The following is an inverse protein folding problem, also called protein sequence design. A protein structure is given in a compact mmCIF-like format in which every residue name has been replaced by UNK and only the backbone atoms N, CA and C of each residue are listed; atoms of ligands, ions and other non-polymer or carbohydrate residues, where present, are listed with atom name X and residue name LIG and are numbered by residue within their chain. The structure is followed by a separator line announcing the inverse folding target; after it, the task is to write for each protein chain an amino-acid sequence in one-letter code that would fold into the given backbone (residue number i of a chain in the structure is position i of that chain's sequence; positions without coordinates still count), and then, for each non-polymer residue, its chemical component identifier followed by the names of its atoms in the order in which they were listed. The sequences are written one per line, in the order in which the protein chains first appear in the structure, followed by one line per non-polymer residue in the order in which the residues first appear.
data_IF_367183409046
#
_entry.id   IF_367183409046
#
_cell.length_a   1.000
_cell.length_b   1.000
_cell.length_c   1.000
_cell.angle_alpha   90.00
_cell.angle_beta   90.00
_cell.angle_gamma   90.00
#
_symmetry.space_group_name_H-M   'P 1'
#
loop_
_entity.id
_entity.type
_entity.pdbx_description
1 polymer ?
#
# COMPACT_ATOMS: atom_id res chain seq x y z
N UNK A 1 -8.33 -2.01 4.98
CA UNK A 1 -7.30 -2.84 4.21
C UNK A 1 -5.86 -2.97 5.01
N UNK A 2 -5.66 -3.78 5.38
CA UNK A 2 -3.97 -3.61 5.68
C UNK A 2 -2.75 -4.01 4.79
N UNK A 3 -3.42 -4.14 3.51
CA UNK A 3 -2.92 -3.96 2.05
C UNK A 3 -1.09 -4.70 1.74
N UNK A 4 -0.53 -5.27 3.16
CA UNK A 4 0.80 -5.69 3.15
C UNK A 4 1.13 -6.83 3.75
N UNK A 5 1.95 -8.21 3.73
CA UNK A 5 1.69 -9.46 4.24
C UNK A 5 1.83 -8.83 6.15
N UNK A 6 3.38 -7.75 6.06
CA UNK A 6 3.99 -7.29 6.81
C UNK A 6 2.46 -6.80 8.05
N UNK A 7 1.95 -6.35 7.93
CA UNK A 7 0.81 -5.86 8.73
C UNK A 7 -0.42 -7.01 9.52
N UNK A 8 -0.11 -7.88 8.66
CA UNK A 8 -1.23 -9.10 9.15
C UNK A 8 -0.29 -10.59 9.21
N UNK A 9 1.15 -10.43 9.74
CA UNK A 9 1.74 -11.46 9.62
C UNK A 9 1.43 -12.06 10.82
N UNK A 10 1.16 -11.94 12.07
CA UNK A 10 0.89 -12.58 13.34
C UNK A 10 -0.35 -13.72 12.98
N UNK A 11 -1.18 -13.39 11.59
CA UNK A 11 -2.62 -14.12 11.21
C UNK A 11 -2.13 -14.84 10.51
N UNK A 12 -0.74 -15.09 9.85
CA UNK A 12 -0.46 -16.47 8.73
C UNK A 12 -0.25 -17.40 9.70
N UNK A 13 0.00 -17.37 10.73
CA UNK A 13 0.50 -18.76 11.68
C UNK A 13 -1.13 -19.38 11.51
N UNK A 14 -2.22 -19.01 11.72
CA UNK A 14 -3.34 -19.71 12.11
C UNK A 14 -4.08 -20.15 10.68
N UNK A 15 -3.87 -19.23 9.96
CA UNK A 15 -4.37 -19.25 8.40
C UNK A 15 -3.64 -19.99 7.62
N UNK A 16 -2.33 -20.09 7.61
CA UNK A 16 -1.16 -20.96 6.68
C UNK A 16 -0.42 -22.03 7.23
N UNK A 17 0.23 -21.42 8.59
CA UNK A 17 1.76 -22.13 8.62
C UNK A 17 1.03 -23.17 9.46
N UNK A 18 0.16 -23.20 10.38
CA UNK A 18 -0.67 -24.40 11.21
C UNK A 18 -1.28 -25.72 10.56
N UNK A 19 -2.49 -24.77 9.12
CA UNK A 19 -3.25 -25.32 8.45
C UNK A 19 -2.35 -26.59 8.15
N UNK A 20 -0.86 -26.37 7.15
CA UNK A 20 -0.08 -26.79 6.50
C UNK A 20 0.50 -27.93 7.48
N UNK A 21 1.15 -27.51 8.31
CA UNK A 21 1.41 -28.50 9.79
C UNK A 21 0.91 -29.30 10.30
N UNK A 22 -0.70 -29.14 10.20
CA UNK A 22 -1.04 -30.40 10.68
C UNK A 22 -1.59 -31.42 9.30
N UNK A 23 -1.10 -31.08 8.04
CA UNK A 23 -1.16 -31.76 6.62
C UNK A 23 -0.19 -33.15 7.38
N UNK A 24 -0.96 -34.40 6.82
CA UNK A 24 -0.54 -35.34 6.94
C UNK A 24 0.77 -35.74 6.39
N UNK A 25 0.98 -35.08 5.39
CA UNK A 25 2.29 -35.08 4.22
C UNK A 25 3.23 -33.79 4.63
N UNK A 26 3.04 -33.21 5.89
CA UNK A 26 4.19 -31.89 6.33
C UNK A 26 5.26 -33.25 7.01
N UNK A 27 5.89 -32.59 6.53
CA UNK A 27 7.20 -33.49 6.93
C UNK A 27 8.57 -33.00 8.01
N UNK A 28 9.00 -33.49 8.94
CA UNK A 28 9.07 -33.35 10.42
C UNK A 28 9.98 -31.80 10.76
N UNK A 29 10.77 -31.66 9.47
CA UNK A 29 11.84 -31.04 9.30
C UNK A 29 11.48 -29.60 8.71
N UNK A 30 9.95 -29.91 7.93
CA UNK A 30 9.41 -28.25 7.34
C UNK A 30 9.77 -27.05 8.03
N UNK A 31 9.68 -27.28 9.15
CA UNK A 31 10.04 -25.66 9.69
C UNK A 31 11.81 -25.25 10.12
N UNK A 32 12.15 -25.99 9.90
CA UNK A 32 13.92 -26.23 9.99
C UNK A 32 14.11 -25.47 8.64
N UNK A 33 13.69 -25.67 7.47
CA UNK A 33 14.05 -24.95 6.35
C UNK A 33 13.30 -23.74 6.02
N UNK A 34 11.67 -23.70 6.52
CA UNK A 34 10.97 -22.89 6.44
C UNK A 34 11.83 -21.23 7.28
N UNK A 35 11.98 -21.73 8.60
CA UNK A 35 13.04 -20.62 9.61
C UNK A 35 14.56 -20.39 9.06
N UNK A 36 14.83 -21.37 8.30
CA UNK A 36 16.16 -20.96 8.16
C UNK A 36 16.14 -19.71 6.93
N UNK A 37 15.03 -19.85 5.58
CA UNK A 37 14.55 -18.91 5.17
C UNK A 37 14.08 -17.57 5.68
N UNK A 38 12.69 -17.82 6.60
CA UNK A 38 12.08 -16.68 7.11
C UNK A 38 13.50 -15.82 7.83
N UNK A 39 14.40 -16.22 8.38
CA UNK A 39 15.41 -15.64 9.35
C UNK A 39 16.41 -14.82 8.44
N UNK A 40 16.50 -14.94 7.30
CA UNK A 40 17.07 -14.09 6.19
C UNK A 40 16.41 -13.01 5.77
N UNK A 41 14.85 -13.23 6.13
CA UNK A 41 14.05 -11.49 6.05
C UNK A 41 14.19 -10.69 7.14
N UNK A 42 15.01 -11.23 8.54
CA UNK A 42 15.00 -10.22 9.22
C UNK A 42 16.07 -8.81 8.97
N UNK A 43 15.51 -7.75 10.24
CA UNK A 43 16.39 -6.69 10.09
C UNK A 43 17.88 -6.59 10.52
N UNK A 44 18.14 -7.71 11.40
CA UNK A 44 19.26 -8.30 12.12
C UNK A 44 19.05 -9.47 11.73
N UNK A 45 19.85 -10.26 11.12
CA UNK A 45 19.79 -12.01 10.94
C UNK A 45 20.35 -12.51 11.93
N UNK A 46 20.37 -13.68 12.88
CA UNK A 46 20.98 -13.98 13.37
C UNK A 46 22.46 -14.36 12.99
N UNK A 47 23.12 -15.06 14.22
CA UNK A 47 24.42 -15.22 13.76
C UNK A 47 24.39 -16.99 13.04
N UNK A 48 25.58 -16.88 12.54
CA UNK A 48 25.56 -18.70 11.82
C UNK A 48 25.36 -19.52 13.05
N UNK A 49 25.94 -19.39 14.32
CA UNK A 49 25.82 -20.33 15.52
C UNK A 49 24.27 -20.33 15.83
N UNK A 50 23.53 -19.21 16.10
CA UNK A 50 22.40 -19.32 16.70
C UNK A 50 21.28 -19.60 15.76
N UNK A 51 22.03 -19.21 14.67
CA UNK A 51 20.57 -19.71 13.86
C UNK A 51 20.64 -21.69 13.49
N UNK A 52 21.82 -22.41 13.22
CA UNK A 52 22.35 -23.54 13.28
C UNK A 52 21.78 -24.17 14.63
N UNK A 53 21.85 -23.90 16.12
CA UNK A 53 21.05 -24.24 16.94
C UNK A 53 19.62 -24.14 16.80
N UNK A 54 18.97 -23.89 16.34
CA UNK A 54 17.75 -23.35 16.06
C UNK A 54 17.29 -24.68 14.83
N UNK A 55 18.15 -24.61 13.70
CA UNK A 55 17.48 -25.24 12.24
C UNK A 55 17.87 -27.02 12.80
N UNK A 56 18.72 -27.31 13.80
CA UNK A 56 19.26 -28.95 13.45
C UNK A 56 18.14 -29.05 14.62
N UNK A 57 17.26 -28.67 15.40
CA UNK A 57 16.09 -29.20 16.12
C UNK A 57 14.89 -29.01 15.41
N UNK A 58 13.73 -29.28 15.16
CA UNK A 58 12.38 -29.61 14.60
C UNK A 58 11.56 -28.60 15.40
N UNK A 59 11.64 -28.89 16.89
CA UNK A 59 10.65 -28.72 18.03
C UNK A 59 11.19 -27.01 17.90
N UNK A 60 12.54 -26.50 17.95
CA UNK A 60 13.01 -25.04 18.45
C UNK A 60 12.82 -24.68 16.90
N UNK A 61 12.61 -24.80 16.07
CA UNK A 61 12.21 -24.71 14.56
C UNK A 61 10.98 -23.87 14.70
N UNK A 62 10.00 -24.40 14.79
CA UNK A 62 8.31 -24.57 15.29
C UNK A 62 8.05 -23.62 16.12
N UNK A 63 8.35 -23.40 17.12
CA UNK A 63 8.62 -22.28 18.23
C UNK A 63 9.01 -21.26 18.14
N UNK A 64 10.47 -21.39 17.23
CA UNK A 64 11.22 -19.92 16.71
C UNK A 64 9.92 -19.34 15.45
N UNK A 65 9.47 -19.59 14.68
CA UNK A 65 9.02 -19.48 13.34
C UNK A 65 7.85 -19.06 13.87
N UNK A 66 6.79 -19.98 15.12
CA UNK A 66 5.65 -19.13 15.77
C UNK A 66 5.81 -17.47 16.15
N UNK A 67 7.01 -18.03 17.04
CA UNK A 67 7.47 -16.45 17.78
C UNK A 67 7.76 -15.60 16.82
N UNK A 68 7.90 -15.55 15.85
CA UNK A 68 8.31 -14.63 14.95
C UNK A 68 7.26 -13.42 15.06
N UNK A 69 7.91 -11.74 14.85
CA UNK A 69 7.44 -10.95 15.47
C UNK A 69 7.11 -10.20 14.67
N UNK A 70 6.41 -9.15 13.88
CA UNK A 70 6.45 -7.76 13.20
C UNK A 70 7.88 -7.57 13.08
N UNK A 71 8.07 -6.79 14.40
CA UNK A 71 9.23 -5.62 14.58
C UNK A 71 10.75 -6.53 14.31
N UNK A 72 10.57 -7.51 13.87
CA UNK A 72 12.07 -8.36 13.82
C UNK A 72 12.07 -8.14 11.59
N UNK A 73 11.23 -8.00 11.17
CA UNK A 73 11.47 -7.98 10.04
C UNK A 73 12.00 -6.56 8.89
N UNK A 74 12.62 -7.11 8.05
CA UNK A 74 13.12 -5.74 7.64
C UNK A 74 12.33 -4.79 6.91
N UNK A 75 11.81 -5.52 5.99
CA UNK A 75 10.85 -4.92 5.50
C UNK A 75 9.97 -5.78 4.46
N UNK A 76 8.66 -5.13 3.49
CA UNK A 76 7.37 -5.85 3.35
C UNK A 76 8.28 -6.96 1.80
N UNK A 77 8.95 -6.34 1.84
CA UNK A 77 10.27 -7.12 0.30
C UNK A 77 10.45 -8.19 0.70
N UNK A 78 11.22 -7.96 1.84
CA UNK A 78 11.76 -9.63 2.72
C UNK A 78 10.50 -10.30 2.68
N UNK A 79 9.96 -10.50 2.89
CA UNK A 79 8.43 -10.84 3.30
C UNK A 79 8.18 -11.60 2.42
N UNK A 80 7.86 -10.94 1.19
CA UNK A 80 7.27 -11.07 0.29
C UNK A 80 7.87 -12.47 -0.39
N UNK A 81 9.24 -11.83 -0.47
CA UNK A 81 10.23 -13.24 -1.04
C UNK A 81 10.07 -14.51 -0.14
N UNK A 82 9.91 -14.50 0.88
CA UNK A 82 9.76 -15.43 1.82
C UNK A 82 8.81 -15.96 1.17
N UNK A 83 7.90 -15.45 0.93
CA UNK A 83 6.25 -16.34 0.85
C UNK A 83 6.42 -17.30 -0.59
N UNK A 84 7.04 -16.36 -1.51
CA UNK A 84 7.30 -17.08 -2.97
C UNK A 84 8.50 -18.74 -2.67
N UNK A 85 9.84 -18.04 -1.86
CA UNK A 85 10.32 -19.13 -1.44
C UNK A 85 9.86 -20.29 -0.76
N UNK A 86 9.49 -19.54 -0.21
CA UNK A 86 8.64 -20.75 0.51
C UNK A 86 7.67 -21.94 0.25
N UNK A 87 7.68 -21.66 -1.32
CA UNK A 87 6.48 -22.56 -2.05
C UNK A 87 7.83 -23.53 -2.71
N UNK A 88 8.89 -23.13 -3.18
CA UNK A 88 9.56 -23.92 -3.51
C UNK A 88 10.56 -25.04 -2.57
N UNK A 89 10.66 -24.60 -1.00
CA UNK A 89 11.09 -25.31 -0.26
C UNK A 89 10.16 -26.66 0.06
N UNK A 90 8.56 -25.89 0.14
CA UNK A 90 7.80 -27.07 0.20
C UNK A 90 7.93 -28.39 -0.70
N UNK A 91 8.14 -27.48 -2.23
CA UNK A 91 8.20 -28.35 -3.31
C UNK A 91 9.39 -29.61 -3.12
N UNK A 92 10.69 -28.95 -2.77
CA UNK A 92 11.66 -29.65 -2.14
C UNK A 92 11.62 -31.06 -1.25
N UNK A 93 10.86 -30.53 -0.18
CA UNK A 93 10.65 -31.52 1.04
C UNK A 93 9.45 -32.71 0.58
N UNK A 94 8.60 -32.39 -0.05
CA UNK A 94 7.59 -33.21 -0.54
C UNK A 94 6.56 -33.33 -1.47
N UNK A 95 7.44 -32.36 -2.75
CA UNK A 95 6.38 -32.29 -3.96
C UNK A 95 5.43 -31.32 -3.96
N UNK A 96 5.13 -31.94 -5.31
CA UNK A 96 3.66 -30.77 -5.75
C UNK A 96 2.76 -30.90 -4.76
N UNK A 97 2.20 -31.76 -3.68
CA UNK A 97 1.12 -31.76 -3.18
C UNK A 97 1.01 -30.97 -1.72
N UNK A 98 2.38 -30.82 -1.38
CA UNK A 98 2.15 -30.07 0.00
C UNK A 98 2.79 -28.34 -0.41
N UNK A 99 3.09 -28.06 -1.37
CA UNK A 99 3.77 -26.80 -2.51
C UNK A 99 2.19 -26.41 -3.15
N UNK A 100 1.36 -27.53 -3.37
CA UNK A 100 -0.08 -27.03 -3.56
C UNK A 100 -1.23 -27.04 -2.29
N UNK A 101 -0.78 -27.44 -1.40
CA UNK A 101 -1.23 -26.43 -0.90
C UNK A 101 -1.43 -25.66 -0.10
N UNK A 102 0.44 -25.27 0.31
CA UNK A 102 0.84 -24.01 0.63
C UNK A 102 0.05 -22.93 -0.82
N UNK A 103 0.13 -23.14 -1.95
CA UNK A 103 -0.33 -22.03 -2.74
C UNK A 103 -1.91 -21.82 -2.04
N UNK A 104 -2.34 -22.78 -1.84
CA UNK A 104 -3.98 -22.18 -2.14
C UNK A 104 -4.25 -21.91 -0.52
N UNK A 105 -3.23 -22.08 0.34
CA UNK A 105 -3.70 -21.34 1.63
C UNK A 105 -3.08 -19.70 1.63
N UNK A 106 -1.79 -19.54 0.94
CA UNK A 106 -1.84 -18.28 0.81
C UNK A 106 -2.78 -17.38 -0.44
N UNK A 107 -3.23 -18.00 -1.14
CA UNK A 107 -4.47 -17.63 -1.93
C UNK A 107 -5.19 -16.88 -1.05
N UNK A 108 -6.13 -17.72 -0.11
CA UNK A 108 -7.09 -17.35 0.50
C UNK A 108 -6.39 -16.54 1.38
N UNK A 109 -5.64 -16.63 2.06
CA UNK A 109 -5.32 -15.50 2.91
C UNK A 109 -4.98 -13.92 2.46
N UNK A 110 -4.51 -13.93 1.20
CA UNK A 110 -4.38 -12.71 0.39
C UNK A 110 -6.07 -12.35 0.16
N UNK A 111 -6.84 -13.09 -0.24
CA UNK A 111 -7.94 -13.06 -0.42
C UNK A 111 -9.17 -12.29 0.67
N UNK A 112 -8.73 -13.07 1.42
CA UNK A 112 -9.18 -12.89 3.25
C UNK A 112 -8.71 -11.42 3.73
N UNK A 113 -7.72 -11.26 3.71
CA UNK A 113 -6.74 -9.81 4.27
C UNK A 113 -7.20 -8.71 2.81
N UNK A 114 -7.26 -8.72 2.14
CA UNK A 114 -7.44 -8.12 0.43
C UNK A 114 -6.05 -7.70 0.69
N UNK A 115 -4.92 -8.12 0.56
CA UNK A 115 -3.77 -7.66 0.47
C UNK A 115 -3.32 -7.31 -1.04
N UNK A 116 -2.59 -6.86 -1.36
CA UNK A 116 -1.89 -5.90 -2.97
C UNK A 116 -1.54 -6.57 -3.48
N UNK A 117 -1.88 -7.96 -3.79
CA UNK A 117 -0.79 -9.06 -4.26
C UNK A 117 -1.61 -9.64 -5.11
N UNK A 118 -1.04 -10.13 -6.16
CA UNK A 118 -2.11 -11.38 -6.90
C UNK A 118 -1.05 -12.52 -7.84
N UNK A 119 -1.46 -14.16 -6.80
CA UNK A 119 -1.04 -15.16 -6.50
C UNK A 119 -0.85 -15.61 -8.20
N UNK A 120 0.62 -16.23 -8.67
CA UNK A 120 0.46 -16.64 -10.04
C UNK A 120 1.74 -17.80 -9.76
N UNK A 121 1.09 -18.97 -10.44
CA UNK A 121 2.02 -20.42 -10.75
C UNK A 121 3.43 -19.50 -11.38
N UNK A 122 4.29 -20.38 -10.57
CA UNK A 122 4.72 -21.62 -9.75
C UNK A 122 3.82 -20.48 -8.21
N UNK A 123 4.51 -19.90 -7.70
CA UNK A 123 4.33 -19.14 -6.72
C UNK A 123 5.09 -17.81 -6.55
N UNK A 124 4.40 -16.63 -7.46
CA UNK A 124 4.71 -15.66 -7.39
C UNK A 124 4.10 -14.72 -7.27
N UNK A 125 4.33 -13.58 -6.57
CA UNK A 125 3.23 -12.19 -5.81
C UNK A 125 3.57 -10.79 -6.95
N UNK A 126 2.56 -11.01 -7.32
CA UNK A 126 2.26 -9.76 -8.29
C UNK A 126 1.64 -8.65 -7.36
N UNK A 127 2.05 -7.24 -7.32
CA UNK A 127 1.47 -6.17 -7.54
C UNK A 127 0.22 -6.18 -7.97
N UNK A 128 -0.77 -5.28 -7.51
CA UNK A 128 -2.12 -5.08 -7.71
C UNK A 128 -1.94 -3.98 -7.90
N UNK A 129 -3.07 -3.37 -9.04
CA UNK A 129 -3.09 -1.90 -9.12
C UNK A 129 -4.38 -1.33 -8.17
N UNK A 130 -5.02 -2.20 -7.61
CA UNK A 130 -5.88 -1.89 -6.33
C UNK A 130 -5.32 -1.60 -4.88
N UNK A 131 -3.81 -2.66 -4.77
CA UNK A 131 -3.05 -2.48 -4.21
C UNK A 131 -1.93 -1.60 -4.05
N UNK A 132 -1.62 -1.15 -5.09
CA UNK A 132 -0.87 0.24 -5.38
C UNK A 132 -1.45 1.34 -5.18
N UNK A 133 -2.94 1.64 -5.00
CA UNK A 133 -3.60 2.93 -4.46
C UNK A 133 -3.44 2.82 -3.00
N UNK A 134 -3.98 1.50 -2.60
CA UNK A 134 -4.11 1.22 -1.50
C UNK A 134 -2.81 1.66 -0.48
N UNK A 135 -1.81 1.19 -0.89
CA UNK A 135 -0.52 1.91 -0.33
C UNK A 135 -0.12 3.11 -0.77
N UNK A 136 -0.36 4.19 -2.16
CA UNK A 136 -0.31 5.38 -2.00
C UNK A 136 -1.01 5.85 -0.95
N UNK A 137 -2.42 5.47 -0.80
CA UNK A 137 -3.33 5.90 0.19
C UNK A 137 -2.48 5.50 2.19
N UNK A 138 -1.59 4.93 2.50
CA UNK A 138 -1.28 4.63 3.61
C UNK A 138 0.20 5.40 3.45
N UNK A 139 0.94 5.78 2.71
CA UNK A 139 2.19 6.50 2.56
C UNK A 139 1.65 8.18 2.77
N UNK A 140 0.33 8.10 1.95
CA UNK A 140 -0.46 9.48 2.65
C UNK A 140 -0.75 10.11 3.93
N UNK A 141 -1.52 8.72 4.49
CA UNK A 141 -1.77 8.98 5.81
C UNK A 141 -0.18 8.83 6.85
N UNK A 142 0.86 8.39 6.31
CA UNK A 142 1.70 8.53 7.42
C UNK A 142 2.51 9.97 7.27
N UNK A 143 2.72 10.40 5.65
CA UNK A 143 3.23 11.68 5.75
C UNK A 143 2.40 12.53 6.26
N UNK A 144 0.76 12.54 5.99
CA UNK A 144 0.41 14.04 7.09
C UNK A 144 0.08 13.44 8.47
N UNK A 145 0.43 12.59 8.97
CA UNK A 145 0.62 12.17 10.41
C UNK A 145 1.45 13.15 10.88
N UNK A 146 3.20 13.43 9.99
CA UNK A 146 3.99 14.39 10.62
C UNK A 146 3.68 15.37 10.77
N UNK A 147 2.20 16.28 10.53
CA UNK A 147 2.61 17.18 10.91
C UNK A 147 0.80 17.81 11.24
N UNK A 148 0.49 18.54 11.56
CA UNK A 148 -0.82 18.55 13.03
C UNK A 148 -1.77 19.26 11.62
N UNK A 149 -1.39 20.33 10.66
CA UNK A 149 -1.97 20.79 9.38
C UNK A 149 -2.55 20.16 8.53
N UNK A 150 -1.40 19.28 8.18
CA UNK A 150 -1.67 18.36 7.19
C UNK A 150 -2.88 16.94 7.83
N UNK A 151 -2.54 16.48 8.82
CA UNK A 151 -3.56 15.44 9.73
C UNK A 151 -4.69 15.97 9.53
N UNK A 152 -5.26 17.65 9.85
CA UNK A 152 -6.23 18.04 9.87
C UNK A 152 -6.98 18.01 8.03
N UNK A 153 -6.40 18.60 7.32
CA UNK A 153 -6.78 18.58 6.39
C UNK A 153 -6.80 17.14 5.80
N UNK A 154 -6.24 16.23 5.87
CA UNK A 154 -6.62 14.89 5.46
C UNK A 154 -7.76 14.11 6.27
N UNK A 155 -8.28 14.25 7.84
CA UNK A 155 -8.99 14.20 8.34
C UNK A 155 -10.36 14.90 8.01
N UNK A 156 -10.35 15.82 7.38
CA UNK A 156 -11.18 16.70 6.30
C UNK A 156 -11.99 16.13 5.10
N UNK A 157 -10.79 15.94 4.63
CA UNK A 157 -11.06 14.77 3.62
C UNK A 157 -11.88 13.91 3.74
N UNK A 158 -11.26 12.95 4.55
CA UNK A 158 -11.76 11.58 4.90
C UNK A 158 -13.21 11.54 5.41
N UNK A 159 -13.85 13.14 6.05
CA UNK A 159 -14.54 13.18 6.64
C UNK A 159 -16.11 13.41 5.59
N UNK A 160 -15.18 14.52 4.32
CA UNK A 160 -16.36 14.82 3.55
C UNK A 160 -16.67 13.63 2.67
N UNK A 161 -15.76 12.49 2.44
CA UNK A 161 -15.87 10.81 1.68
C UNK A 161 -17.20 10.40 2.33
N UNK A 162 -16.77 10.57 4.48
CA UNK A 162 -17.84 9.99 4.91
C UNK A 162 -19.33 10.02 4.56
N UNK A 163 -19.33 11.55 4.62
CA UNK A 163 -20.38 12.44 4.40
C UNK A 163 -21.23 11.55 3.33
N UNK A 164 -20.81 10.97 2.13
CA UNK A 164 -21.37 10.69 1.05
C UNK A 164 -22.42 9.46 1.47
N UNK A 165 -22.17 8.76 2.50
CA UNK A 165 -22.88 7.71 2.98
C UNK A 165 -24.60 8.58 3.70
N UNK A 166 -24.69 9.55 3.51
CA UNK A 166 -25.99 10.47 3.84
C UNK A 166 -26.77 11.09 2.73
N UNK A 167 -25.72 10.15 1.46
CA UNK A 167 -26.69 11.11 -0.12
C UNK A 167 -25.71 11.61 -0.86
N UNK A 168 -24.97 11.32 -2.06
CA UNK A 168 -24.12 12.05 -2.62
C UNK A 168 -24.66 13.06 -3.77
N UNK A 169 -25.15 14.08 -2.76
CA UNK A 169 -25.31 15.59 -3.63
C UNK A 169 -24.40 16.38 -4.08
N UNK A 170 -24.74 16.69 -5.24
CA UNK A 170 -23.98 17.61 -6.57
C UNK A 170 -23.35 17.79 -5.02
N UNK A 171 -23.32 18.97 -4.15
CA UNK A 171 -22.82 19.90 -3.18
C UNK A 171 -21.73 18.89 -2.28
N UNK A 172 -21.86 17.72 -1.76
CA UNK A 172 -21.20 17.23 -1.14
C UNK A 172 -19.77 16.53 -2.15
N UNK A 173 -20.23 16.32 -3.16
CA UNK A 173 -19.39 15.67 -3.81
C UNK A 173 -18.09 17.00 -4.59
N UNK A 174 -18.73 18.34 -4.22
CA UNK A 174 -18.11 19.30 -5.02
C UNK A 174 -16.88 19.38 -3.19
N UNK A 175 -17.55 19.50 -2.21
CA UNK A 175 -17.33 19.40 -0.70
C UNK A 175 -15.81 18.32 -0.71
N UNK A 176 -16.08 17.08 -1.22
CA UNK A 176 -14.85 15.95 -1.74
C UNK A 176 -13.78 16.30 -2.16
N UNK A 177 -13.69 17.28 -3.61
CA UNK A 177 -13.10 17.61 -4.45
C UNK A 177 -12.43 18.32 -4.27
N UNK A 178 -13.50 19.41 -3.25
CA UNK A 178 -12.74 20.83 -2.61
C UNK A 178 -11.06 19.81 -1.67
N UNK A 179 -11.80 19.43 -0.99
CA UNK A 179 -10.99 18.95 0.49
C UNK A 179 -10.05 18.44 -0.23
N UNK A 180 -9.69 17.55 -0.92
CA UNK A 180 -8.76 16.94 -1.74
C UNK A 180 -7.91 18.01 -2.56
N UNK A 181 -8.23 18.84 -3.11
CA UNK A 181 -7.28 19.81 -3.49
C UNK A 181 -6.67 20.89 -2.49
N UNK A 182 -7.44 20.91 -1.50
CA UNK A 182 -6.83 21.34 -0.06
C UNK A 182 -5.78 20.66 0.25
N UNK A 183 -5.94 19.58 0.44
CA UNK A 183 -4.68 18.37 0.98
C UNK A 183 -4.00 18.69 0.26
N UNK A 184 -3.79 18.31 -1.24
CA UNK A 184 -2.99 18.15 -2.40
C UNK A 184 -1.78 19.48 -2.51
N UNK A 185 -2.87 21.32 -2.12
CA UNK A 185 -1.80 22.15 -2.22
C UNK A 185 -1.14 22.20 -0.80
N UNK A 186 -1.71 21.37 -0.02
CA UNK A 186 -0.88 21.40 1.55
C UNK A 186 0.32 21.08 1.75
N UNK A 187 0.57 20.04 1.19
CA UNK A 187 1.53 18.93 0.85
C UNK A 187 2.59 19.74 -0.01
N UNK A 188 1.90 19.96 -1.46
CA UNK A 188 2.50 20.35 -2.26
C UNK A 188 3.66 22.33 -1.17
N UNK A 189 3.08 23.05 -0.76
CA UNK A 189 3.61 23.65 0.11
C UNK A 189 4.66 23.36 1.03
N UNK A 190 4.84 22.23 1.72
CA UNK A 190 5.73 21.58 2.46
C UNK A 190 6.79 21.52 1.84
N UNK A 191 7.06 21.35 0.37
CA UNK A 191 8.53 21.48 -0.49
C UNK A 191 9.08 22.41 -0.21
N UNK A 192 10.92 22.59 0.12
CA UNK A 192 11.37 23.30 0.57
C UNK A 192 11.20 24.54 -0.45
N UNK A 193 11.89 24.49 -1.49
CA UNK A 193 11.36 25.20 -3.40
C UNK A 193 10.44 26.07 -3.59
N UNK A 194 9.17 25.54 -2.74
CA UNK A 194 7.66 26.26 -2.93
C UNK A 194 7.97 27.38 -2.04
N UNK A 195 7.82 28.93 -2.68
CA UNK A 195 7.14 30.13 -2.07
C UNK A 195 5.70 30.43 -2.39
N UNK A 196 4.89 29.89 -3.58
CA UNK A 196 3.70 30.39 -3.86
C UNK A 196 2.85 29.77 -3.02
N UNK A 197 1.66 30.29 -3.02
CA UNK A 197 0.56 30.19 -2.74
C UNK A 197 -0.57 29.40 -3.57
N UNK A 198 -0.74 28.87 -4.32
CA UNK A 198 -1.78 28.26 -5.06
C UNK A 198 -1.33 26.98 -5.70
N UNK A 199 -1.16 25.94 -5.48
CA UNK A 199 -1.04 24.49 -6.09
C UNK A 199 -0.47 24.62 -7.46
N UNK A 200 -1.46 25.33 -8.62
CA UNK A 200 -1.11 25.76 -9.91
C UNK A 200 0.31 26.27 -10.27
N UNK A 201 0.24 27.44 -9.41
CA UNK A 201 1.92 28.12 -9.57
C UNK A 201 3.05 27.07 -8.74
N UNK A 202 3.09 26.32 -7.32
CA UNK A 202 3.66 25.54 -6.91
C UNK A 202 4.08 24.37 -8.15
N UNK A 203 3.39 23.84 -8.60
CA UNK A 203 3.69 23.04 -9.73
C UNK A 203 4.80 23.40 -10.54
N UNK A 204 5.08 24.53 -11.13
CA UNK A 204 5.80 25.49 -11.72
C UNK A 204 7.68 25.60 -10.89
N UNK A 205 7.48 25.44 -9.21
CA UNK A 205 8.36 25.14 -8.41
C UNK A 205 9.01 23.98 -8.19
N UNK A 206 7.86 22.65 -8.51
CA UNK A 206 8.86 21.21 -7.83
C UNK A 206 9.35 20.65 -9.04
N UNK A 207 10.53 19.81 -9.14
CA UNK A 207 11.46 18.95 -10.00
C UNK A 207 10.81 17.80 -9.78
N UNK A 208 9.84 17.53 -9.25
CA UNK A 208 10.21 15.69 -9.50
C UNK A 208 8.88 14.92 -10.81
N UNK A 209 8.89 16.13 -11.31
CA UNK A 209 7.64 15.98 -12.79
C UNK A 209 8.23 14.78 -13.71
N UNK A 210 8.40 13.41 -14.37
CA UNK A 210 8.44 12.96 -15.57
C UNK A 210 8.42 13.56 -16.64
N UNK A 211 7.32 14.32 -17.22
CA UNK A 211 7.58 15.24 -18.06
C UNK A 211 6.15 16.69 -18.33
N UNK A 212 7.00 17.27 -18.62
CA UNK A 212 6.00 18.62 -18.88
C UNK A 212 4.53 18.76 -18.84
N UNK A 213 3.66 17.83 -19.79
CA UNK A 213 2.96 17.32 -19.59
C UNK A 213 1.30 16.61 -19.04
N UNK A 214 3.02 16.60 -18.05
CA UNK A 214 1.98 15.62 -16.47
C UNK A 214 1.62 16.87 -15.82
N UNK A 215 3.07 17.51 -15.92
CA UNK A 215 3.05 19.02 -14.48
C UNK A 215 1.65 19.97 -15.15
N UNK A 216 1.61 19.81 -16.51
CA UNK A 216 0.41 20.85 -16.96
C UNK A 216 -0.77 20.59 -16.83
N UNK A 217 -1.33 19.27 -16.73
CA UNK A 217 -2.32 18.46 -16.24
C UNK A 217 -3.40 18.49 -15.32
N UNK A 218 -1.94 18.67 -14.02
CA UNK A 218 -2.25 18.81 -12.65
C UNK A 218 -2.94 20.29 -12.91
N UNK A 219 -2.18 21.26 -13.27
CA UNK A 219 -2.29 22.56 -13.47
C UNK A 219 -3.81 23.06 -13.67
N UNK A 220 -4.54 21.97 -14.93
CA UNK A 220 -5.71 22.43 -15.58
C UNK A 220 -6.72 22.14 -14.79
N UNK A 221 -6.47 20.64 -14.26
CA UNK A 221 -7.39 20.07 -12.93
C UNK A 221 -7.46 21.01 -12.25
N UNK A 222 -6.55 22.24 -11.64
CA UNK A 222 -6.24 22.92 -10.21
C UNK A 222 -7.09 23.69 -11.12
N UNK A 223 -7.68 24.41 -12.39
CA UNK A 223 -8.57 25.39 -13.24
C UNK A 223 -9.13 24.81 -12.92
N UNK A 224 -9.98 24.08 -13.47
CA UNK A 224 -11.32 23.40 -12.78
C UNK A 224 -11.75 23.52 -11.32
N UNK A 225 -11.08 22.89 -10.51
CA UNK A 225 -11.66 23.23 -8.90
C UNK A 225 -11.59 24.67 -9.03
N UNK A 226 -11.27 25.88 -9.58
CA UNK A 226 -10.95 27.15 -9.79
C UNK A 226 -12.10 28.08 -10.30
N UNK A 227 -12.51 27.28 -11.17
CA UNK A 227 -13.66 27.87 -12.30
C UNK A 227 -15.06 26.95 -12.10
N UNK A 228 -15.12 25.83 -12.13
CA UNK A 228 -16.21 25.00 -11.67
C UNK A 228 -17.07 25.80 -10.54
N UNK A 229 -17.96 25.85 -10.68
CA UNK A 229 -19.30 26.53 -9.46
C UNK A 229 -18.97 26.06 -8.38
N UNK A 230 -18.83 26.31 -7.32
CA UNK A 230 -19.29 25.70 -5.67
C UNK A 230 -18.03 24.89 -5.66
N UNK A 231 -16.99 24.71 -5.90
CA UNK A 231 -15.98 23.82 -5.60
C UNK A 231 -14.83 24.72 -4.59
N UNK A 232 -13.92 25.35 -5.06
CA UNK A 232 -13.20 25.87 -4.19
C UNK A 232 -14.04 27.40 -4.60
N UNK A 233 -14.41 28.81 -5.31
CA UNK A 233 -14.71 29.63 -5.81
C UNK A 233 -16.57 30.22 -6.36
N UNK A 234 -16.87 31.03 -6.02
CA UNK A 234 -17.93 31.11 -6.82
C UNK A 234 -18.17 30.64 -8.38
N UNK A 235 -16.67 30.76 -9.15
CA UNK A 235 -16.57 30.20 -10.39
C UNK A 235 -17.38 31.24 -11.62
N UNK A 236 -17.05 30.22 -12.83
CA UNK A 236 -17.65 30.77 -13.75
C UNK A 236 -18.99 29.56 -14.06
N UNK A 237 -20.21 30.78 -13.75
CA UNK A 237 -21.29 29.60 -14.69
C UNK A 237 -21.23 29.03 -15.54
N UNK A 238 -20.90 30.02 -16.84
CA UNK A 238 -20.91 29.91 -18.47
C UNK A 238 -20.01 28.63 -18.28
N UNK A 239 -18.57 28.42 -17.85
CA UNK A 239 -17.78 27.16 -18.17
C UNK A 239 -18.59 25.62 -17.78
N UNK A 240 -19.84 25.86 -16.70
CA UNK A 240 -20.21 24.57 -16.91
C UNK A 240 -20.81 23.96 -17.45
N UNK A 241 -20.45 22.91 -18.14
CA UNK A 241 -21.66 21.59 -19.13
C UNK A 241 -22.57 21.12 -18.36
N UNK A 242 -22.25 20.57 -16.97
CA UNK A 242 -23.28 19.80 -16.52
C UNK A 242 -23.05 19.32 -14.84
N UNK A 243 -23.62 19.18 -13.65
CA UNK A 243 -23.29 19.01 -12.49
C UNK A 243 -22.35 18.01 -12.41
N UNK A 244 -22.02 17.58 -11.48
CA UNK A 244 -20.87 16.85 -10.84
C UNK A 244 -21.62 16.05 -10.41
N UNK A 245 -21.26 14.35 -10.69
CA UNK A 245 -21.91 13.30 -10.25
C UNK A 245 -20.92 11.97 -9.70
N UNK A 246 -21.35 11.08 -9.59
CA UNK A 246 -20.18 10.37 -7.89
C UNK A 246 -19.27 9.65 -9.22
N UNK A 247 -19.15 9.16 -10.68
CA UNK A 247 -18.63 8.94 -11.81
C UNK A 247 -17.42 10.00 -11.84
N UNK A 248 -17.23 11.34 -11.82
CA UNK A 248 -16.42 12.62 -11.94
C UNK A 248 -16.26 12.68 -10.67
N UNK A 249 -16.63 12.53 -9.09
CA UNK A 249 -15.84 12.31 -8.15
C UNK A 249 -14.90 10.93 -7.72
N UNK A 250 -15.22 9.78 -8.11
CA UNK A 250 -14.62 8.99 -8.09
C UNK A 250 -13.16 9.17 -9.61
N UNK A 251 -13.46 9.50 -11.06
CA UNK A 251 -11.96 9.28 -11.75
C UNK A 251 -11.37 11.02 -10.59
N UNK A 252 -11.88 12.11 -10.66
CA UNK A 252 -11.13 12.85 -10.16
C UNK A 252 -9.69 12.51 -8.68
N UNK A 253 -10.55 11.70 -8.02
CA UNK A 253 -9.81 11.47 -6.92
C UNK A 253 -8.70 9.99 -7.29
N UNK A 254 -8.93 9.23 -8.05
CA UNK A 254 -8.00 8.73 -8.63
C UNK A 254 -6.51 9.23 -9.41
N UNK A 255 -7.32 10.48 -10.15
CA UNK A 255 -6.11 11.04 -10.91
C UNK A 255 -5.29 12.22 -9.49
N UNK A 256 -6.35 12.70 -8.80
CA UNK A 256 -5.59 14.01 -7.93
C UNK A 256 -4.70 13.01 -7.14
N UNK A 257 -5.14 11.71 -6.58
CA UNK A 257 -4.25 10.74 -5.61
C UNK A 257 -2.95 10.58 -6.41
N UNK A 258 -3.40 9.94 -7.61
CA UNK A 258 -1.87 9.90 -8.66
C UNK A 258 -0.99 10.56 -8.96
N UNK A 259 -1.39 12.21 -8.63
CA UNK A 259 -0.74 13.14 -8.61
C UNK A 259 0.42 13.29 -6.81
N UNK A 260 -0.54 12.50 -6.08
CA UNK A 260 0.50 12.92 -4.72
C UNK A 260 1.74 12.63 -5.03
N UNK A 261 2.31 11.82 -5.34
CA UNK A 261 3.58 11.45 -5.64
C UNK A 261 4.99 12.65 -6.13
N UNK A 262 4.30 13.29 -7.03
CA UNK A 262 4.78 14.27 -7.48
C UNK A 262 4.98 15.57 -6.79
N UNK A 263 3.84 15.74 -5.61
CA UNK A 263 3.97 16.77 -4.79
C UNK A 263 4.76 16.93 -3.50
N UNK A 264 5.37 15.60 -2.92
CA UNK A 264 6.49 15.68 -1.86
C UNK A 264 7.78 14.50 -2.17
N UNK A 265 8.66 14.54 -2.11
CA UNK A 265 9.67 13.62 -2.07
C UNK A 265 9.74 12.32 -1.25
N UNK A 266 8.79 13.15 -0.04
CA UNK A 266 8.69 11.94 1.10
C UNK A 266 7.44 11.20 1.17
N UNK A 267 6.98 11.25 -0.33
CA UNK A 267 5.91 10.21 -0.31
C UNK A 267 6.40 8.75 -0.86
N UNK A 268 6.90 7.75 -0.20
CA UNK A 268 7.39 6.38 -0.40
C UNK A 268 6.36 5.83 -0.63
N UNK A 269 6.42 5.00 -1.23
CA UNK A 269 5.28 4.11 -1.65
C UNK A 269 5.82 2.14 -1.50
N UNK A 270 5.73 1.50 -0.95
CA UNK A 270 6.22 0.40 -0.68
C UNK A 270 6.16 -1.01 -1.65
N UNK A 271 5.08 -0.78 -2.43
CA UNK A 271 4.62 -1.74 -3.38
C UNK A 271 5.22 -1.38 -4.69
N UNK A 272 5.19 0.08 -5.08
CA UNK A 272 6.40 0.01 -6.46
C UNK A 272 7.96 -0.03 -5.94
N UNK A 273 8.26 -0.08 -4.88
CA UNK A 273 9.65 -0.37 -4.35
C UNK A 273 9.94 -1.74 -4.75
N UNK A 274 8.93 -2.94 -4.59
CA UNK A 274 8.92 -4.42 -5.12
C UNK A 274 9.09 -4.22 -6.43
N UNK A 275 8.95 -3.20 -7.63
CA UNK A 275 8.93 -3.54 -8.91
C UNK A 275 10.65 -2.89 -9.46
N UNK A 276 11.44 -2.48 -8.40
CA UNK A 276 12.77 -2.21 -8.60
C UNK A 276 13.31 -3.50 -8.53
N UNK A 277 13.45 -3.60 -8.89
CA UNK A 277 14.87 -5.39 -9.55
C UNK A 277 16.02 -5.21 -9.27
#
# INVERSE_FOLDING_TARGET
MRGEFIGVWSETWGAIWLPLAESETAPPDMFCELYRELAATFAEPPSIEALADVIDDPKQSWEAFERSEVARFANEKALVRFFEAAFEILEDLQGDELANRYFGLLCAFIEKYSLGYSLRRPCALSPTLPGMFADLISALKRLTSTDEHLAALYRAHEEAVRDLRYGATEERIKTCISRQFMLLEAIASTADAVTTQTLGDMCNQLNSWPHATIKESLKRLYGFASDYPGIRHAGNPAGKLRGVETRDLAALSILLMGYAPYLSNALETNLASLMDA
#
